data_IF_259491731739
#
_entry.id   IF_259491731739
#
_cell.length_a   1.000
_cell.length_b   1.000
_cell.length_c   1.000
_cell.angle_alpha   90.00
_cell.angle_beta   90.00
_cell.angle_gamma   90.00
#
_symmetry.space_group_name_H-M   'P 1'
#
loop_
_entity.id
_entity.type
_entity.pdbx_description
1 polymer ?
#
# COMPACT_ATOMS: atom_id res chain seq x y z
N UNK A 1 -16.28 10.59 -12.66
CA UNK A 1 -15.17 10.63 -12.24
C UNK A 1 -14.89 8.90 -12.08
N UNK A 2 -13.84 8.19 -12.62
CA UNK A 2 -14.05 6.85 -12.80
C UNK A 2 -13.98 6.03 -11.00
N UNK A 3 -13.91 5.05 -11.04
CA UNK A 3 -13.56 4.47 -9.61
C UNK A 3 -12.17 4.23 -9.55
N UNK A 4 -11.88 4.52 -7.84
CA UNK A 4 -10.46 4.58 -7.66
C UNK A 4 -9.86 5.43 -7.20
N UNK A 5 -9.03 5.92 -7.34
CA UNK A 5 -8.03 7.46 -7.08
C UNK A 5 -8.51 8.42 -7.98
N UNK A 6 -8.16 9.78 -7.40
CA UNK A 6 -8.56 10.71 -8.02
C UNK A 6 -7.47 10.78 -9.02
N UNK A 7 -7.44 10.90 -10.40
CA UNK A 7 -6.55 11.65 -10.60
C UNK A 7 -5.20 12.51 -10.77
N UNK A 8 -4.22 12.94 -10.64
CA UNK A 8 -3.20 13.92 -9.95
C UNK A 8 -3.02 14.79 -10.64
N UNK A 9 -3.87 14.73 -11.53
CA UNK A 9 -3.73 16.48 -12.29
C UNK A 9 -4.66 17.30 -11.46
N UNK A 10 -6.05 16.19 -11.05
CA UNK A 10 -7.42 16.62 -10.71
C UNK A 10 -7.03 17.22 -9.05
N UNK A 11 -6.37 16.21 -8.57
CA UNK A 11 -5.72 16.32 -7.00
C UNK A 11 -5.16 16.96 -6.82
N UNK A 12 -3.94 17.39 -7.36
CA UNK A 12 -3.05 18.31 -7.60
C UNK A 12 -3.51 19.86 -7.85
N UNK A 13 -4.39 20.64 -8.44
CA UNK A 13 -5.19 21.53 -8.78
C UNK A 13 -6.32 21.70 -7.69
N UNK A 14 -6.97 21.06 -7.55
CA UNK A 14 -7.74 21.03 -6.33
C UNK A 14 -7.64 20.49 -5.14
N UNK A 15 -6.98 19.82 -4.55
CA UNK A 15 -6.59 19.75 -3.24
C UNK A 15 -5.16 19.94 -2.58
N UNK A 16 -3.99 19.46 -3.18
CA UNK A 16 -2.88 19.70 -2.59
C UNK A 16 -1.92 21.26 -2.99
N UNK A 17 -1.99 21.65 -4.15
CA UNK A 17 -2.08 23.31 -4.52
C UNK A 17 -2.54 24.28 -3.80
N UNK A 18 -4.08 23.84 -3.32
CA UNK A 18 -4.50 24.90 -2.42
C UNK A 18 -3.88 25.00 -1.08
N UNK A 19 -3.97 23.90 -0.57
CA UNK A 19 -3.77 23.36 0.88
C UNK A 19 -1.97 24.04 1.00
N UNK A 20 -1.23 23.78 0.03
CA UNK A 20 0.15 23.79 -0.13
C UNK A 20 0.46 25.56 -0.28
N UNK A 21 -0.70 26.40 -0.61
CA UNK A 21 -0.62 27.36 -1.01
C UNK A 21 -1.33 28.17 -0.11
N UNK A 22 -2.02 27.15 1.24
CA UNK A 22 -2.79 28.23 2.10
C UNK A 22 -2.20 29.18 3.13
N UNK A 23 -3.40 30.04 3.61
CA UNK A 23 -2.63 31.23 4.37
C UNK A 23 -1.73 30.52 5.76
N UNK A 24 -1.99 29.56 6.39
CA UNK A 24 -1.71 28.90 7.49
C UNK A 24 -0.45 27.99 7.24
N UNK A 25 0.60 28.53 7.31
CA UNK A 25 1.81 27.29 7.92
C UNK A 25 2.39 27.54 9.15
N UNK A 26 2.22 26.35 9.51
CA UNK A 26 3.41 26.32 10.52
C UNK A 26 5.02 25.59 10.62
N UNK A 27 5.50 25.82 11.09
CA UNK A 27 7.02 25.78 11.17
C UNK A 27 7.21 24.41 11.82
N UNK A 28 6.86 23.80 12.76
CA UNK A 28 6.45 22.44 12.96
C UNK A 28 6.29 20.68 12.19
N UNK A 29 5.29 21.25 11.13
CA UNK A 29 4.82 21.11 9.62
C UNK A 29 6.63 19.99 9.48
N UNK A 30 6.90 19.34 9.34
CA UNK A 30 8.03 18.57 9.01
C UNK A 30 8.04 18.23 7.26
N UNK A 31 7.19 17.64 7.32
CA UNK A 31 6.80 16.95 5.94
C UNK A 31 5.19 17.03 5.87
N UNK A 32 5.25 18.25 4.43
CA UNK A 32 3.86 18.40 3.77
C UNK A 32 3.20 17.42 2.70
N UNK A 33 1.94 17.08 2.85
CA UNK A 33 1.45 16.63 1.54
C UNK A 33 1.80 16.61 0.20
N UNK A 34 2.04 15.60 -0.85
CA UNK A 34 2.38 15.72 -2.11
C UNK A 34 1.60 14.31 -2.77
N UNK A 35 1.33 14.83 -3.87
CA UNK A 35 0.86 13.04 -5.02
C UNK A 35 2.36 12.19 -4.32
N UNK A 36 2.22 11.10 -4.12
CA UNK A 36 3.02 10.03 -4.02
C UNK A 36 3.74 9.65 -2.66
N UNK A 37 3.46 10.77 -1.60
CA UNK A 37 4.04 10.79 -0.37
C UNK A 37 2.76 10.07 0.36
N UNK A 38 2.76 9.15 1.32
CA UNK A 38 1.93 8.34 2.15
C UNK A 38 1.13 9.14 3.67
N UNK A 39 2.57 9.92 4.14
CA UNK A 39 1.77 10.12 5.39
C UNK A 39 2.79 11.69 5.65
N UNK A 40 1.84 12.45 6.23
CA UNK A 40 2.56 13.70 7.11
C UNK A 40 3.48 13.76 8.13
N UNK A 41 4.74 14.43 8.65
CA UNK A 41 5.26 14.44 9.13
C UNK A 41 4.99 15.92 10.23
N UNK A 42 4.86 15.58 11.51
CA UNK A 42 4.65 16.67 12.35
C UNK A 42 6.07 17.22 13.92
N UNK A 43 6.76 18.00 14.18
CA UNK A 43 7.88 17.92 15.00
C UNK A 43 7.08 18.25 16.14
N UNK A 44 6.96 16.98 17.10
CA UNK A 44 6.77 17.09 18.53
C UNK A 44 7.83 16.93 19.28
N UNK A 45 8.46 17.82 19.79
CA UNK A 45 9.90 18.07 20.76
C UNK A 45 10.63 17.24 20.44
N UNK A 46 11.55 16.26 20.36
CA UNK A 46 12.49 15.98 19.47
C UNK A 46 12.35 14.42 18.57
N UNK A 47 11.22 14.38 18.52
CA UNK A 47 10.42 13.33 17.36
C UNK A 47 9.69 13.58 16.59
N UNK A 48 9.56 12.73 14.95
CA UNK A 48 8.40 13.30 14.42
C UNK A 48 7.29 12.23 14.47
N UNK A 49 6.26 12.57 14.94
CA UNK A 49 4.74 12.52 14.38
C UNK A 49 4.44 12.21 13.34
N UNK A 50 4.22 10.91 13.36
CA UNK A 50 3.73 10.31 11.43
C UNK A 50 2.35 10.18 11.12
N UNK A 51 1.75 10.97 10.72
CA UNK A 51 -0.04 10.70 10.22
C UNK A 51 -0.25 10.19 9.14
N UNK A 52 -1.22 9.08 8.88
CA UNK A 52 -1.97 8.72 7.50
C UNK A 52 -3.26 8.54 7.97
N UNK A 53 -4.09 8.66 6.81
CA UNK A 53 -5.43 8.36 7.01
C UNK A 53 -6.00 7.53 5.79
N UNK A 54 -6.42 6.21 5.77
CA UNK A 54 -7.06 5.82 4.59
C UNK A 54 -8.21 4.80 4.58
N UNK A 55 -9.01 5.23 3.51
CA UNK A 55 -10.46 4.30 3.68
C UNK A 55 -10.41 2.92 3.10
N UNK A 56 -10.95 1.80 3.07
CA UNK A 56 -11.06 0.54 2.92
C UNK A 56 -12.62 0.38 2.34
N UNK A 57 -11.98 0.92 0.41
CA UNK A 57 -13.40 0.73 -0.08
C UNK A 57 -13.79 -0.61 -1.03
N UNK A 58 -12.56 -1.04 -1.18
CA UNK A 58 -11.97 -2.24 -2.38
C UNK A 58 -12.78 -3.49 -1.63
N UNK A 59 -12.85 -3.93 -0.21
CA UNK A 59 -13.42 -4.73 0.82
C UNK A 59 -14.09 -4.82 1.28
N UNK A 60 -15.73 -5.83 1.62
CA UNK A 60 -16.23 -6.20 2.13
C UNK A 60 -15.98 -7.28 3.46
N UNK A 61 -15.32 -8.13 3.11
CA UNK A 61 -15.26 -9.27 3.97
C UNK A 61 -13.76 -9.08 4.65
N UNK A 62 -13.30 -8.50 6.15
CA UNK A 62 -12.29 -8.48 6.89
C UNK A 62 -11.74 -6.87 6.55
N UNK A 63 -13.08 -6.39 6.56
CA UNK A 63 -12.48 -4.80 6.02
C UNK A 63 -11.47 -3.91 7.32
N UNK A 64 -12.15 -4.70 8.50
CA UNK A 64 -11.71 -4.42 9.52
C UNK A 64 -10.02 -4.57 10.12
N UNK A 65 -9.96 -5.83 9.21
CA UNK A 65 -8.34 -6.41 9.39
C UNK A 65 -7.32 -5.71 8.44
N UNK A 66 -7.95 -5.27 7.49
CA UNK A 66 -7.62 -4.66 6.28
C UNK A 66 -7.37 -3.11 6.50
N UNK A 67 -8.09 -2.58 7.03
CA UNK A 67 -8.06 -1.32 7.70
C UNK A 67 -6.96 -0.85 8.38
N UNK A 68 -6.87 -1.92 9.76
CA UNK A 68 -5.61 -1.63 9.94
C UNK A 68 -4.14 -1.97 9.39
N UNK A 69 -3.79 -2.76 9.13
CA UNK A 69 -2.75 -3.28 8.17
C UNK A 69 -2.54 -2.10 6.81
N UNK A 70 -3.46 -1.95 6.64
CA UNK A 70 -2.70 -1.01 5.17
C UNK A 70 -3.01 0.68 6.06
N UNK A 71 -2.94 0.84 6.81
CA UNK A 71 -3.05 2.38 7.49
C UNK A 71 -2.06 1.93 7.98
N UNK A 72 -1.15 1.33 8.78
CA UNK A 72 -0.14 1.00 9.63
C UNK A 72 1.43 0.67 8.52
N UNK A 73 0.85 0.65 7.26
CA UNK A 73 1.67 0.24 6.16
C UNK A 73 2.27 1.48 5.82
N UNK A 74 1.25 2.43 5.54
CA UNK A 74 1.67 4.12 5.35
C UNK A 74 2.58 4.64 6.50
N UNK A 75 2.47 4.24 7.41
CA UNK A 75 3.19 4.60 8.81
C UNK A 75 4.65 3.87 8.50
N UNK A 76 4.58 2.48 8.59
CA UNK A 76 5.86 1.81 8.23
C UNK A 76 6.93 2.13 6.97
N UNK A 77 6.44 2.87 6.06
CA UNK A 77 6.50 3.24 4.36
C UNK A 77 7.56 4.57 4.70
N UNK A 78 7.46 4.91 6.16
CA UNK A 78 7.99 6.09 6.45
C UNK A 78 9.38 5.57 7.48
N UNK A 79 9.58 4.56 7.54
CA UNK A 79 10.25 4.34 8.16
C UNK A 79 10.09 4.17 10.11
N UNK A 80 9.07 4.67 10.35
CA UNK A 80 8.07 4.82 11.63
C UNK A 80 7.37 3.80 12.17
N UNK A 81 7.61 3.82 13.74
CA UNK A 81 6.95 2.87 14.15
C UNK A 81 5.10 3.33 14.34
N UNK A 82 4.14 2.39 13.92
CA UNK A 82 3.05 3.00 14.09
C UNK A 82 2.97 2.68 15.70
N UNK A 83 1.40 3.39 16.28
CA UNK A 83 1.64 3.62 17.50
C UNK A 83 0.57 3.17 18.09
N UNK A 84 -0.87 3.77 17.22
CA UNK A 84 -2.01 3.54 17.55
C UNK A 84 -3.29 4.21 16.19
N UNK A 85 -4.25 3.93 15.98
CA UNK A 85 -5.08 3.61 14.84
C UNK A 85 -6.42 4.21 15.76
N UNK A 86 -7.20 5.08 15.10
CA UNK A 86 -8.87 5.67 14.80
C UNK A 86 -9.45 4.98 13.93
N UNK A 87 -10.71 4.58 14.65
CA UNK A 87 -11.34 4.06 13.09
C UNK A 87 -12.71 4.86 13.26
N UNK A 88 -13.18 4.95 11.78
CA UNK A 88 -14.59 5.62 11.61
C UNK A 88 -15.14 4.66 10.65
N UNK A 89 -16.13 3.67 11.28
CA UNK A 89 -17.02 2.89 10.76
C UNK A 89 -18.44 3.62 10.52
N UNK A 90 -18.70 3.93 8.94
CA UNK A 90 -20.12 3.93 8.33
C UNK A 90 -20.76 2.46 7.96
N UNK A 91 -22.46 2.25 8.36
CA UNK A 91 -22.81 1.34 7.96
C UNK A 91 -24.43 1.86 7.66
N UNK A 92 -24.50 0.89 6.59
CA UNK A 92 -26.01 1.56 5.91
C UNK A 92 -26.83 0.68 6.77
N UNK A 93 -27.98 1.50 6.85
CA UNK A 93 -29.34 1.23 7.25
C UNK A 93 -29.79 -0.36 7.84
N UNK A 94 -29.46 -1.28 6.76
CA UNK A 94 -29.56 -2.41 6.82
C UNK A 94 -28.63 -3.31 7.08
N UNK A 95 -27.50 -2.73 7.95
CA UNK A 95 -26.60 -3.48 8.77
C UNK A 95 -26.81 -3.95 10.13
N UNK A 96 -26.27 -5.29 10.22
CA UNK A 96 -26.43 -6.14 11.62
C UNK A 96 -25.52 -5.70 12.56
N UNK A 97 -25.74 -6.19 13.73
CA UNK A 97 -24.85 -6.35 14.72
C UNK A 97 -23.32 -6.81 14.20
N UNK A 98 -23.92 -8.35 13.89
CA UNK A 98 -22.80 -8.99 13.46
C UNK A 98 -21.87 -8.11 12.81
N UNK A 99 -22.36 -7.73 11.37
CA UNK A 99 -21.26 -6.68 10.56
C UNK A 99 -19.93 -6.03 11.17
N UNK A 100 -21.34 -4.80 12.38
CA UNK A 100 -19.90 -4.39 13.45
C UNK A 100 -18.97 -5.17 14.27
N UNK A 101 -19.41 -6.63 14.72
CA UNK A 101 -18.50 -7.30 15.56
C UNK A 101 -17.36 -7.75 14.45
N UNK A 102 -17.74 -8.20 13.01
CA UNK A 102 -16.95 -8.89 12.26
C UNK A 102 -15.49 -7.90 11.82
N UNK A 103 -16.40 -6.76 12.04
CA UNK A 103 -15.43 -5.77 11.50
C UNK A 103 -14.20 -5.32 12.91
N UNK A 104 -15.08 -5.11 13.71
CA UNK A 104 -14.00 -5.04 15.09
C UNK A 104 -13.42 -6.50 15.42
N UNK A 105 -13.73 -7.32 14.94
CA UNK A 105 -12.80 -8.69 15.19
C UNK A 105 -11.79 -8.67 14.57
N UNK A 106 -11.80 -8.38 13.17
CA UNK A 106 -10.63 -8.67 12.52
C UNK A 106 -10.10 -7.48 13.06
N UNK A 107 -10.34 -6.03 12.81
CA UNK A 107 -9.26 -5.02 13.50
C UNK A 107 -8.41 -5.59 14.79
N UNK A 108 -9.21 -5.94 15.61
CA UNK A 108 -8.46 -6.71 16.96
C UNK A 108 -7.56 -7.54 16.53
N UNK A 109 -7.80 -8.43 15.92
CA UNK A 109 -6.76 -9.20 15.13
C UNK A 109 -5.59 -8.71 14.36
N UNK A 110 -5.94 -7.60 13.87
CA UNK A 110 -4.42 -6.98 12.90
C UNK A 110 -3.84 -6.04 13.64
N UNK A 111 -4.30 -5.55 15.00
CA UNK A 111 -3.80 -4.80 16.31
C UNK A 111 -3.03 -5.43 17.00
N UNK A 112 -3.41 -6.65 17.65
CA UNK A 112 -2.74 -7.34 17.88
C UNK A 112 -1.14 -8.03 17.24
N UNK A 113 -1.71 -8.25 16.25
CA UNK A 113 -0.37 -8.62 14.76
C UNK A 113 0.71 -7.55 14.59
N UNK A 114 0.33 -6.23 14.38
CA UNK A 114 1.28 -4.72 14.24
C UNK A 114 1.34 -4.06 15.60
N UNK A 115 0.92 -4.80 17.06
CA UNK A 115 1.42 -4.57 18.33
C UNK A 115 1.10 -3.03 18.62
N UNK A 116 -0.10 -2.51 17.89
CA UNK A 116 -0.72 -0.84 17.98
C UNK A 116 -2.03 -0.97 19.11
N UNK A 117 -2.28 0.05 19.57
CA UNK A 117 -3.67 0.65 20.31
C UNK A 117 -4.84 0.99 19.45
N UNK A 118 -5.95 0.53 19.24
CA UNK A 118 -7.11 1.12 18.70
C UNK A 118 -7.42 2.35 19.87
N UNK A 119 -6.79 3.13 19.33
CA UNK A 119 -7.17 4.41 20.08
C UNK A 119 -8.87 5.24 20.32
N UNK A 120 -9.63 4.65 19.39
CA UNK A 120 -11.41 5.28 19.38
C UNK A 120 -11.20 5.37 18.46
N UNK A 121 -12.34 5.81 18.05
CA UNK A 121 -12.86 6.47 16.47
C UNK A 121 -14.40 6.87 16.37
N UNK A 122 -15.40 6.20 15.67
CA UNK A 122 -16.24 6.89 15.42
C UNK A 122 -17.59 5.53 14.55
N UNK A 123 -18.51 5.82 15.04
CA UNK A 123 -19.41 4.43 14.42
C UNK A 123 -20.60 4.83 14.27
N UNK A 124 -21.18 4.95 13.31
CA UNK A 124 -22.60 5.72 12.75
C UNK A 124 -23.14 4.77 11.68
N UNK A 125 -24.72 4.21 11.73
CA UNK A 125 -26.08 3.80 10.90
C UNK A 125 -25.73 5.23 9.99
N UNK A 126 -25.89 5.30 8.29
CA UNK A 126 -26.20 6.33 7.59
C UNK A 126 -26.17 5.98 6.09
N UNK A 127 -27.59 6.81 5.97
CA UNK A 127 -27.62 6.60 4.38
C UNK A 127 -26.62 6.78 3.78
N UNK A 128 -25.53 7.38 4.10
CA UNK A 128 -24.30 8.20 3.17
C UNK A 128 -23.61 7.03 2.36
N UNK A 129 -23.67 5.92 2.60
CA UNK A 129 -23.34 4.88 2.22
C UNK A 129 -24.12 3.59 2.19
N UNK A 130 -23.24 3.05 0.59
CA UNK A 130 -24.50 1.57 0.19
C UNK A 130 -23.91 0.40 1.17
N UNK A 131 -22.67 0.45 1.34
CA UNK A 131 -21.74 -0.71 1.76
C UNK A 131 -21.00 -0.30 3.33
N UNK A 132 -20.82 -1.14 4.05
CA UNK A 132 -19.91 -0.41 4.95
C UNK A 132 -18.51 -0.35 5.09
N UNK A 133 -18.11 0.93 5.36
CA UNK A 133 -16.87 1.50 5.07
C UNK A 133 -16.26 1.79 6.56
N UNK A 134 -15.11 1.48 6.42
CA UNK A 134 -14.01 1.69 7.23
C UNK A 134 -13.24 2.77 6.50
N UNK A 135 -12.76 4.18 7.30
CA UNK A 135 -11.88 5.05 7.52
C UNK A 135 -10.82 4.72 8.71
N UNK A 136 -9.51 4.90 8.72
CA UNK A 136 -8.49 5.09 9.68
C UNK A 136 -8.03 6.05 9.60
N UNK A 137 -7.64 6.57 10.50
CA UNK A 137 -6.03 7.26 10.90
C UNK A 137 -5.28 6.70 11.68
N UNK A 138 -4.22 6.87 11.72
CA UNK A 138 -2.95 6.24 12.40
C UNK A 138 -2.47 7.26 12.51
N UNK A 139 -1.53 6.81 13.92
CA UNK A 139 -0.51 7.88 14.20
C UNK A 139 0.52 7.21 14.23
N UNK A 140 1.80 7.38 14.17
CA UNK A 140 2.99 6.49 14.09
C UNK A 140 4.59 7.98 15.00
N UNK A 141 5.44 7.42 15.33
CA UNK A 141 6.63 8.48 15.75
C UNK A 141 8.02 7.17 14.75
N UNK A 142 9.09 8.46 14.91
CA UNK A 142 10.12 8.50 14.19
C UNK A 142 11.31 9.44 15.00
N UNK A 143 12.13 9.45 15.22
CA UNK A 143 13.56 10.34 15.08
C UNK A 143 13.30 11.00 13.44
N UNK A 144 13.60 12.08 13.64
CA UNK A 144 14.24 13.31 12.28
C UNK A 144 15.72 12.24 11.44
N UNK A 145 16.20 11.66 12.16
CA UNK A 145 17.04 10.67 11.30
C UNK A 145 16.83 9.60 10.80
N UNK A 146 15.64 9.41 11.21
CA UNK A 146 15.47 7.94 10.95
C UNK A 146 14.27 7.85 9.65
N UNK A 147 13.88 9.25 9.65
CA UNK A 147 12.59 9.68 8.93
C UNK A 147 13.03 8.99 7.01
N UNK A 148 12.30 8.46 6.51
CA UNK A 148 12.34 8.16 5.23
C UNK A 148 11.24 7.84 4.48
N UNK A 149 11.18 8.98 3.50
CA UNK A 149 10.35 9.47 2.72
C UNK A 149 10.25 8.52 1.47
N UNK A 150 9.04 9.10 0.85
CA UNK A 150 9.06 8.18 -0.84
C UNK A 150 9.60 9.31 -1.67
N UNK A 151 10.21 10.12 -1.34
CA UNK A 151 10.85 11.23 -2.40
C UNK A 151 12.04 11.16 -2.26
N UNK A 152 13.07 9.93 -1.41
CA UNK A 152 14.19 10.18 -1.52
C UNK A 152 15.47 9.13 -2.08
N UNK A 153 14.75 8.86 -2.98
CA UNK A 153 15.74 8.07 -4.36
C UNK A 153 16.21 8.90 -5.11
N UNK A 154 17.69 8.08 -5.16
CA UNK A 154 18.50 8.38 -5.90
C UNK A 154 19.05 7.78 -7.38
N UNK A 155 19.41 8.38 -8.50
CA UNK A 155 20.15 7.88 -9.25
C UNK A 155 20.84 6.71 -9.42
N UNK A 156 20.96 5.78 -9.91
CA UNK A 156 21.80 4.30 -9.74
C UNK A 156 21.49 3.63 -8.41
N UNK A 157 20.71 4.10 -7.96
CA UNK A 157 19.92 3.05 -7.17
C UNK A 157 19.03 2.01 -7.38
N UNK A 158 19.30 0.55 -6.64
CA UNK A 158 18.57 -0.42 -6.88
C UNK A 158 16.99 -0.50 -6.67
N UNK A 159 16.34 -0.73 -7.17
CA UNK A 159 14.36 -0.67 -6.76
C UNK A 159 14.27 -2.11 -6.65
N UNK A 160 14.38 -2.18 -5.07
CA UNK A 160 14.11 -3.55 -4.21
C UNK A 160 12.26 -3.46 -4.18
N UNK A 161 12.20 -4.81 -4.33
CA UNK A 161 10.39 -5.28 -4.36
C UNK A 161 10.50 -6.19 -3.16
N UNK A 162 9.44 -6.31 -1.62
CA UNK A 162 8.87 -7.35 -0.73
C UNK A 162 8.00 -8.16 -1.38
N UNK A 163 8.09 -9.16 -0.89
CA UNK A 163 6.82 -10.19 -1.07
C UNK A 163 6.44 -10.11 -2.59
N UNK A 164 5.51 -10.25 -2.95
CA UNK A 164 4.58 -10.48 -4.44
C UNK A 164 3.74 -9.51 -5.21
N UNK A 165 3.64 -9.30 -6.38
CA UNK A 165 2.66 -8.30 -6.98
C UNK A 165 1.45 -8.82 -6.90
N UNK A 166 0.11 -7.91 -6.38
CA UNK A 166 -1.29 -8.04 -6.08
C UNK A 166 -1.56 -8.92 -4.91
N UNK A 167 -0.28 -8.56 -3.92
CA UNK A 167 -0.88 -9.64 -2.62
C UNK A 167 -2.22 -9.36 -2.42
N UNK A 168 -2.96 -7.75 -1.47
CA UNK A 168 -4.00 -7.59 -1.13
C UNK A 168 -4.68 -8.02 -1.67
N UNK A 169 -4.53 -7.36 -3.46
CA UNK A 169 -6.20 -7.96 -4.00
C UNK A 169 -5.97 -9.22 -4.47
N UNK A 170 -5.02 -10.40 -4.08
CA UNK A 170 -5.65 -11.62 -4.34
C UNK A 170 -6.04 -11.84 -3.52
N UNK A 171 -5.63 -11.42 -2.03
CA UNK A 171 -6.86 -11.93 -0.72
C UNK A 171 -8.42 -11.11 -0.90
N UNK A 172 -8.36 -9.88 -1.21
CA UNK A 172 -9.73 -9.61 -1.52
C UNK A 172 -10.56 -10.54 -2.45
N UNK A 173 -9.83 -10.51 -3.78
CA UNK A 173 -10.38 -11.54 -4.81
C UNK A 173 -10.69 -13.09 -4.20
N UNK A 174 -9.86 -13.43 -3.64
CA UNK A 174 -10.15 -14.91 -3.46
C UNK A 174 -11.53 -14.75 -2.49
N UNK A 175 -11.23 -14.12 -1.12
CA UNK A 175 -12.66 -13.74 -0.84
C UNK A 175 -13.82 -13.70 -0.95
N UNK A 176 -14.20 -12.48 -1.66
CA UNK A 176 -15.12 -11.54 -2.19
C UNK A 176 -15.83 -12.33 -3.59
N UNK A 177 -15.03 -13.46 -3.96
CA UNK A 177 -15.23 -14.34 -5.30
C UNK A 177 -15.38 -15.55 -4.89
N UNK A 178 -15.67 -16.08 -3.67
CA UNK A 178 -14.82 -17.60 -3.80
C UNK A 178 -15.66 -18.51 -4.07
N UNK A 179 -16.85 -18.13 -4.44
CA UNK A 179 -18.32 -18.78 -5.06
C UNK A 179 -17.93 -19.29 -6.28
N UNK A 180 -17.53 -18.06 -7.25
CA UNK A 180 -16.91 -17.92 -8.46
C UNK A 180 -15.45 -19.11 -8.54
N UNK A 181 -14.36 -18.52 -8.32
CA UNK A 181 -13.74 -18.79 -8.27
C UNK A 181 -13.21 -20.04 -7.42
N UNK A 182 -13.93 -20.77 -6.66
CA UNK A 182 -14.05 -22.22 -6.66
C UNK A 182 -14.08 -23.07 -7.81
N UNK A 183 -15.11 -22.74 -8.99
CA UNK A 183 -15.25 -23.39 -9.92
C UNK A 183 -14.36 -23.02 -11.27
N UNK A 184 -13.47 -22.08 -11.12
CA UNK A 184 -12.48 -21.62 -12.02
C UNK A 184 -11.08 -21.57 -11.52
N UNK A 185 -10.95 -22.11 -10.69
CA UNK A 185 -9.43 -22.51 -10.17
C UNK A 185 -8.92 -23.04 -9.58
N UNK A 186 -7.87 -24.09 -8.96
CA UNK A 186 -7.66 -25.22 -8.56
C UNK A 186 -7.97 -24.45 -6.99
N UNK A 187 -8.57 -25.32 -6.14
CA UNK A 187 -8.87 -25.80 -4.56
C UNK A 187 -7.77 -25.05 -3.75
N UNK A 188 -6.76 -25.57 -4.23
CA UNK A 188 -5.20 -25.48 -2.96
C UNK A 188 -4.83 -24.13 -3.26
N UNK A 189 -4.84 -23.33 -4.34
CA UNK A 189 -4.73 -22.14 -4.86
C UNK A 189 -5.49 -21.14 -4.45
N UNK A 190 -6.90 -21.58 -4.55
CA UNK A 190 -7.81 -20.72 -3.84
C UNK A 190 -7.98 -20.67 -2.08
N UNK A 191 -7.27 -21.40 -1.64
CA UNK A 191 -7.21 -21.12 -0.32
C UNK A 191 -5.53 -20.73 0.08
N UNK A 192 -4.69 -21.25 -0.73
CA UNK A 192 -3.30 -20.24 -0.55
C UNK A 192 -3.71 -18.54 -0.76
N UNK A 193 -4.36 -18.36 -1.22
CA UNK A 193 -4.66 -16.81 -1.74
C UNK A 193 -5.17 -16.34 -0.73
N UNK A 194 -6.47 -17.25 -0.35
CA UNK A 194 -7.13 -16.36 0.94
C UNK A 194 -5.80 -16.47 2.19
N UNK A 195 -5.04 -17.50 2.40
CA UNK A 195 -4.15 -17.69 3.32
C UNK A 195 -3.00 -16.25 3.37
N UNK A 196 -2.33 -15.71 1.96
CA UNK A 196 -2.05 -14.52 1.89
C UNK A 196 -2.08 -13.56 3.18
N UNK A 197 -3.33 -13.44 3.04
CA UNK A 197 -3.98 -12.33 4.60
C UNK A 197 -2.95 -11.89 5.42
N UNK A 198 -2.43 -13.02 5.97
CA UNK A 198 -1.22 -13.34 7.14
C UNK A 198 0.21 -12.30 6.24
N UNK A 199 0.26 -12.02 5.36
CA UNK A 199 1.49 -11.30 4.82
C UNK A 199 1.21 -9.56 4.25
N UNK A 200 0.15 -9.35 4.95
CA UNK A 200 -0.15 -7.78 4.63
C UNK A 200 0.73 -6.52 5.26
N UNK A 201 0.68 -7.14 6.28
CA UNK A 201 1.88 -6.27 7.33
C UNK A 201 3.76 -5.63 6.55
N UNK A 202 3.87 -4.82 6.50
CA UNK A 202 5.04 -4.73 5.87
C UNK A 202 6.34 -3.58 6.86
N UNK A 203 5.67 -4.21 8.40
CA UNK A 203 6.47 -3.32 9.82
C UNK A 203 7.94 -3.70 9.63
N UNK A 204 7.68 -5.36 9.63
CA UNK A 204 9.34 -5.90 9.54
C UNK A 204 10.50 -5.91 8.58
N UNK A 205 9.87 -5.81 7.18
CA UNK A 205 10.60 -5.43 6.16
C UNK A 205 10.89 -3.92 5.80
N UNK A 206 10.52 -2.73 6.26
CA UNK A 206 10.81 -1.49 6.78
C UNK A 206 11.74 -1.07 7.65
N UNK A 207 11.42 -1.78 9.17
CA UNK A 207 12.68 -1.75 9.40
C UNK A 207 13.90 -1.83 9.67
N UNK A 208 13.91 -3.39 8.82
CA UNK A 208 15.06 -3.70 8.19
C UNK A 208 15.76 -3.24 7.26
N UNK A 209 14.87 -2.90 6.34
CA UNK A 209 15.30 -1.87 5.00
C UNK A 209 16.12 -0.71 5.35
N UNK A 210 15.38 -0.04 6.69
CA UNK A 210 15.58 1.34 7.12
C UNK A 210 17.22 1.00 8.04
N UNK A 211 17.74 0.09 8.57
CA UNK A 211 18.81 -0.34 8.91
C UNK A 211 19.89 -0.55 8.29
N UNK A 212 19.37 -1.55 6.83
CA UNK A 212 20.32 -1.45 5.68
C UNK A 212 20.85 -0.28 5.23
N UNK A 213 20.06 1.03 5.16
CA UNK A 213 20.00 2.13 4.40
C UNK A 213 19.44 1.90 2.91
N UNK A 214 18.26 1.76 3.30
CA UNK A 214 17.21 2.47 2.44
C UNK A 214 17.02 4.03 2.44
N UNK A 215 16.36 4.61 1.15
CA UNK A 215 16.71 5.85 1.14
C UNK A 215 15.34 6.32 0.40
N UNK A 216 14.69 5.66 -0.11
CA UNK A 216 13.04 5.64 -0.58
C UNK A 216 12.18 4.44 0.45
N UNK A 217 11.25 4.52 0.59
CA UNK A 217 10.51 3.38 0.95
C UNK A 217 8.79 3.49 0.34
N UNK A 218 7.78 2.82 0.08
CA UNK A 218 6.44 3.17 -0.71
C UNK A 218 5.97 1.89 -0.48
N UNK A 219 4.62 2.21 0.73
CA UNK A 219 3.32 0.77 0.27
C UNK A 219 3.05 0.66 -0.64
N UNK A 220 2.85 -0.52 -1.28
CA UNK A 220 2.49 -0.81 -3.00
C UNK A 220 0.76 -0.93 -2.62
N UNK A 221 -0.15 0.60 -2.72
CA UNK A 221 -1.38 0.19 -2.76
C UNK A 221 -2.14 0.36 -4.01
N UNK A 222 -3.14 1.14 -4.49
CA UNK A 222 -3.84 1.10 -5.52
C UNK A 222 -3.08 1.18 -6.73
N UNK A 223 -3.48 0.90 -8.24
CA UNK A 223 -2.47 0.70 -9.01
C UNK A 223 -0.87 -0.18 -9.10
N UNK A 224 -1.23 -0.97 -8.09
CA UNK A 224 -0.34 -1.62 -7.60
C UNK A 224 1.60 -1.49 -8.02
N UNK A 225 2.38 -2.67 -8.44
CA UNK A 225 4.01 -2.46 -8.42
C UNK A 225 4.02 -1.60 -9.21
N UNK A 226 3.34 -1.20 -10.47
CA UNK A 226 3.48 -0.16 -11.55
C UNK A 226 3.17 1.02 -10.87
N UNK A 227 1.93 1.12 -9.83
CA UNK A 227 1.68 2.29 -9.43
C UNK A 227 2.72 2.95 -8.68
N UNK A 228 2.98 1.81 -7.92
CA UNK A 228 4.22 2.27 -6.64
C UNK A 228 5.53 2.57 -7.17
N UNK A 229 6.17 2.09 -8.33
CA UNK A 229 7.29 2.64 -8.69
C UNK A 229 7.04 3.48 -9.48
N UNK A 230 5.97 4.53 -9.73
CA UNK A 230 5.92 5.09 -10.79
C UNK A 230 5.82 6.34 -9.92
N UNK A 231 4.93 6.23 -8.82
CA UNK A 231 4.77 7.15 -7.51
C UNK A 231 6.52 7.65 -6.66
N UNK A 232 7.19 6.62 -6.85
CA UNK A 232 8.66 6.32 -6.11
C UNK A 232 9.28 7.61 -7.38
N UNK A 233 9.27 7.15 -8.43
CA UNK A 233 10.23 7.76 -9.20
C UNK A 233 9.09 9.30 -9.32
N UNK A 234 8.33 9.75 -9.59
CA UNK A 234 7.91 11.21 -9.23
C UNK A 234 8.21 11.64 -8.06
N UNK A 235 7.61 11.49 -7.04
CA UNK A 235 7.95 12.07 -5.63
C UNK A 235 9.45 12.16 -5.67
N UNK A 236 10.17 11.47 -6.01
CA UNK A 236 11.86 11.85 -5.84
C UNK A 236 12.32 12.33 -7.41
N UNK A 237 11.28 12.95 -8.14
CA UNK A 237 11.77 13.70 -9.65
C UNK A 237 13.12 13.07 -10.64
N UNK A 238 12.74 11.99 -10.25
CA UNK A 238 13.63 10.77 -11.09
C UNK A 238 13.26 10.00 -12.16
N UNK A 239 13.85 9.34 -13.62
CA UNK A 239 13.41 8.23 -14.04
C UNK A 239 13.41 6.93 -13.32
N UNK A 240 12.84 5.93 -13.78
CA UNK A 240 12.86 4.73 -13.11
C UNK A 240 12.89 3.32 -14.43
N UNK A 241 13.57 2.52 -14.02
CA UNK A 241 13.61 0.78 -15.47
C UNK A 241 13.31 0.07 -14.53
N UNK A 242 12.08 -0.98 -14.75
CA UNK A 242 11.69 -1.85 -14.34
C UNK A 242 11.77 -2.71 -15.36
N UNK A 243 11.99 -4.11 -14.31
CA UNK A 243 12.11 -5.48 -15.61
C UNK A 243 11.02 -6.09 -15.02
N UNK A 244 9.85 -6.46 -15.83
CA UNK A 244 8.71 -7.23 -15.29
C UNK A 244 8.91 -8.90 -14.99
N UNK A 245 9.85 -9.08 -16.06
CA UNK A 245 9.99 -10.44 -15.48
C UNK A 245 10.60 -11.30 -13.90
N UNK A 246 11.37 -9.99 -13.49
CA UNK A 246 12.25 -10.27 -11.97
C UNK A 246 10.81 -9.78 -10.61
N UNK A 247 9.46 -8.93 -11.53
CA UNK A 247 9.10 -8.98 -10.21
C UNK A 247 8.20 -10.29 -10.05
N UNK A 248 8.09 -10.60 -8.58
CA UNK A 248 7.51 -11.77 -7.82
C UNK A 248 6.75 -11.95 -8.06
N UNK A 249 5.33 -13.00 -8.80
CA UNK A 249 4.30 -13.12 -8.22
C UNK A 249 4.07 -14.47 -8.08
N UNK A 250 2.82 -14.76 -7.12
CA UNK A 250 2.78 -16.41 -6.80
C UNK A 250 1.56 -16.63 -7.61
N UNK A 251 1.74 -18.00 -7.60
CA UNK A 251 1.15 -19.00 -8.76
C UNK A 251 -0.55 -18.57 -8.42
N UNK A 252 -1.04 -18.68 -7.26
CA UNK A 252 -2.65 -18.60 -7.02
C UNK A 252 -2.78 -17.00 -7.44
N UNK A 253 -1.99 -15.87 -7.22
CA UNK A 253 -1.73 -14.69 -7.93
C UNK A 253 -2.77 -14.67 -9.31
N UNK A 254 -1.63 -15.81 -9.91
CA UNK A 254 -1.44 -15.66 -11.20
C UNK A 254 -3.03 -16.40 -11.92
N UNK A 255 -3.09 -17.51 -11.08
CA UNK A 255 -4.55 -17.88 -11.17
C UNK A 255 -5.90 -16.89 -11.29
N UNK A 256 -5.79 -16.25 -10.37
CA UNK A 256 -6.78 -15.58 -9.87
C UNK A 256 -7.23 -14.66 -11.20
N UNK A 257 -6.03 -13.52 -11.10
CA UNK A 257 -5.64 -12.51 -12.28
C UNK A 257 -5.90 -13.23 -14.00
N UNK A 258 -5.98 -13.77 -14.05
CA UNK A 258 -5.70 -14.55 -15.33
C UNK A 258 -7.77 -15.12 -15.29
N UNK A 259 -8.27 -15.61 -14.09
CA UNK A 259 -9.60 -15.88 -14.31
C UNK A 259 -10.25 -14.89 -13.84
N UNK A 260 -9.87 -13.68 -13.78
CA UNK A 260 -10.38 -12.40 -13.78
C UNK A 260 -10.26 -11.28 -14.82
N UNK A 261 -9.33 -12.39 -15.70
CA UNK A 261 -8.57 -11.29 -17.50
C UNK A 261 -8.31 -9.89 -16.74
N UNK A 262 -7.34 -9.61 -15.94
CA UNK A 262 -6.65 -8.65 -15.37
C UNK A 262 -5.18 -8.81 -14.92
N UNK A 263 -4.52 -7.96 -14.79
CA UNK A 263 -3.22 -7.95 -15.13
C UNK A 263 -2.83 -7.99 -12.61
N UNK A 264 -1.61 -8.72 -12.70
CA UNK A 264 -0.77 -8.67 -11.35
C UNK A 264 -0.34 -7.90 -10.95
N UNK A 265 0.46 -6.81 -12.36
CA UNK A 265 1.47 -5.89 -11.96
C UNK A 265 0.62 -4.33 -11.45
N UNK A 266 -0.69 -4.56 -12.04
CA UNK A 266 -1.64 -3.24 -11.47
C UNK A 266 -2.71 -3.48 -10.52
N UNK A 267 -2.69 -4.66 -9.75
CA UNK A 267 -3.22 -4.93 -8.75
C UNK A 267 -3.24 -4.79 -7.71
N UNK A 268 -4.12 -3.91 -6.79
CA UNK A 268 -3.49 -3.42 -5.23
C UNK A 268 -2.98 -4.53 -4.89
N UNK A 269 -1.75 -4.16 -3.81
CA UNK A 269 -0.81 -5.30 -3.16
C UNK A 269 -0.53 -4.69 -1.72
N UNK A 270 -0.66 -4.02 -1.47
CA UNK A 270 -0.38 -3.44 0.30
C UNK A 270 -0.20 -5.00 1.10
N UNK A 271 0.92 -4.42 1.86
CA UNK A 271 1.82 -5.65 2.52
C UNK A 271 2.89 -6.25 1.32
N UNK A 272 2.91 -5.45 0.13
CA UNK A 272 4.72 -5.36 -0.18
C UNK A 272 5.06 -4.10 -0.30
N UNK A 273 6.36 -3.87 -0.28
CA UNK A 273 6.74 -2.49 -0.65
C UNK A 273 7.87 -2.36 -1.42
N UNK A 274 8.35 -1.05 -1.99
CA UNK A 274 9.05 -0.36 -3.00
C UNK A 274 10.07 0.15 -1.76
N UNK A 275 11.56 -0.49 -2.15
CA UNK A 275 12.50 0.45 -1.24
C UNK A 275 13.89 0.68 -2.22
N UNK A 276 14.14 1.61 -2.26
CA UNK A 276 15.65 2.17 -2.83
C UNK A 276 16.80 2.25 -1.81
N UNK A 277 17.59 1.67 -2.69
CA UNK A 277 19.02 1.49 -1.66
C UNK A 277 20.37 1.72 -2.49
N UNK A 278 21.50 1.66 -2.54
CA UNK A 278 22.51 2.19 -3.11
C UNK A 278 23.26 0.36 -3.65
N UNK A 279 23.25 -0.33 -2.46
CA UNK A 279 23.58 -1.49 -2.20
C UNK A 279 22.18 -2.69 -1.75
N UNK A 280 21.11 -2.98 -2.38
CA UNK A 280 19.97 -3.96 -2.90
C UNK A 280 20.26 -5.02 -2.49
N UNK A 281 20.97 -5.50 -3.22
CA UNK A 281 21.61 -6.82 -2.76
C UNK A 281 21.72 -6.89 -0.88
N UNK A 282 22.52 -6.36 -0.29
CA UNK A 282 22.17 -6.20 1.42
C UNK A 282 21.35 -5.95 1.75
N UNK A 283 20.27 -5.28 1.41
CA UNK A 283 18.96 -5.56 1.86
C UNK A 283 18.11 -6.95 1.88
N UNK A 284 18.30 -7.18 0.44
CA UNK A 284 17.61 -8.58 0.42
C UNK A 284 18.35 -9.58 0.67
N UNK A 285 19.57 -9.44 1.44
CA UNK A 285 20.28 -10.36 1.92
C UNK A 285 19.54 -10.30 3.25
N UNK A 286 19.42 -9.35 3.85
CA UNK A 286 19.08 -9.40 5.33
C UNK A 286 17.51 -9.58 5.60
N UNK A 287 16.39 -9.12 4.53
CA UNK A 287 15.18 -9.57 4.49
C UNK A 287 15.20 -11.62 4.26
N UNK A 288 15.85 -11.54 3.52
CA UNK A 288 16.04 -13.44 3.24
C UNK A 288 16.32 -14.23 4.60
N UNK A 289 17.18 -13.47 5.54
CA UNK A 289 17.33 -13.94 6.66
C UNK A 289 16.56 -14.00 7.76
N UNK A 290 14.99 -12.87 7.52
CA UNK A 290 14.51 -13.20 8.30
C UNK A 290 13.56 -13.24 7.36
N UNK A 291 13.05 -14.58 6.52
CA UNK A 291 12.32 -15.35 5.86
C UNK A 291 11.21 -14.44 5.14
N UNK A 292 11.45 -13.25 4.52
CA UNK A 292 10.81 -12.31 3.99
C UNK A 292 11.49 -12.29 2.44
N UNK A 293 10.55 -12.30 1.59
CA UNK A 293 10.96 -13.22 -0.02
C UNK A 293 11.09 -11.29 -0.40
N UNK A 294 12.23 -10.90 -1.59
CA UNK A 294 12.25 -10.26 -1.63
C UNK A 294 13.19 -10.34 -3.66
N UNK A 295 13.00 -9.13 -3.55
CA UNK A 295 13.96 -8.88 -5.38
C UNK A 295 14.43 -7.90 -5.74
N UNK A 296 15.25 -7.78 -6.42
CA UNK A 296 15.21 -6.72 -7.17
C UNK A 296 15.33 -6.31 -8.41
N UNK A 297 14.35 -5.62 -8.54
CA UNK A 297 13.24 -5.54 -9.62
C UNK A 297 13.72 -4.34 -10.69
N UNK A 298 14.58 -3.08 -10.39
CA UNK A 298 14.96 -2.49 -11.50
C UNK A 298 15.81 -1.75 -10.45
N UNK A 299 16.19 -0.18 -11.16
CA UNK A 299 16.99 0.59 -11.25
C UNK A 299 16.49 2.23 -10.93
N UNK A 300 17.02 3.29 -10.36
CA UNK A 300 16.42 4.18 -10.18
C UNK A 300 17.17 5.32 -11.96
N UNK A 301 16.99 6.41 -12.86
CA UNK A 301 17.51 6.60 -13.66
C UNK A 301 16.97 8.25 -13.63
N UNK A 302 18.06 8.39 -14.38
CA UNK A 302 17.64 10.35 -14.62
C UNK A 302 16.46 10.81 -15.14
N UNK A 303 15.76 10.43 -15.73
CA UNK A 303 14.02 11.36 -16.79
C UNK A 303 13.64 9.81 -17.42
N UNK A 304 13.59 8.91 -17.48
CA UNK A 304 12.66 8.08 -18.25
C UNK A 304 12.17 6.92 -17.38
N UNK A 305 10.42 7.02 -17.13
CA UNK A 305 10.32 6.19 -16.30
C UNK A 305 10.04 5.15 -17.56
N UNK A 306 10.14 3.78 -17.46
CA UNK A 306 10.56 2.79 -18.11
C UNK A 306 10.31 1.34 -17.92
N UNK A 307 9.35 0.68 -18.78
CA UNK A 307 9.50 -0.82 -18.10
C UNK A 307 10.20 -1.63 -19.49
N UNK A 308 10.86 -2.72 -19.38
CA UNK A 308 11.32 -3.94 -19.75
C UNK A 308 10.57 -4.96 -19.54
N UNK A 309 10.15 -5.36 -20.63
CA UNK A 309 9.32 -6.61 -21.17
C UNK A 309 9.92 -7.60 -22.39
N UNK A 310 10.52 -8.92 -21.78
CA UNK A 310 11.05 -9.87 -23.13
C UNK A 310 12.13 -8.85 -23.59
N UNK A 311 12.90 -8.23 -23.20
CA UNK A 311 14.09 -7.22 -23.76
C UNK A 311 13.13 -6.19 -24.70
N UNK A 312 11.76 -5.85 -24.53
CA UNK A 312 11.41 -4.21 -24.79
C UNK A 312 11.20 -3.34 -23.92
N UNK A 313 11.29 -2.63 -24.72
CA UNK A 313 11.66 -1.21 -23.39
C UNK A 313 9.59 -0.44 -24.04
N UNK A 314 9.17 0.19 -22.73
CA UNK A 314 8.08 1.10 -23.31
C UNK A 314 8.03 1.76 -22.18
N UNK A 315 7.23 2.69 -22.09
CA UNK A 315 6.84 4.11 -21.19
C UNK A 315 6.29 3.30 -20.07
N UNK A 316 6.55 3.84 -18.43
CA UNK A 316 5.59 3.30 -18.02
C UNK A 316 4.79 4.73 -17.19
N UNK A 317 3.63 4.21 -17.91
CA UNK A 317 2.69 5.38 -17.97
C UNK A 317 1.91 5.56 -16.22
N UNK A 318 1.20 5.63 -15.44
CA UNK A 318 0.77 5.63 -13.94
C UNK A 318 -0.41 4.90 -13.99
N UNK A 319 -0.68 4.06 -14.00
CA UNK A 319 -1.97 3.30 -13.51
C UNK A 319 -3.19 4.78 -13.64
N UNK A 320 -4.52 4.32 -14.12
CA UNK A 320 -5.25 4.54 -13.94
C UNK A 320 -6.44 4.61 -13.22
N UNK A 321 -6.37 3.63 -12.60
CA UNK A 321 -7.53 2.60 -12.23
C UNK A 321 -6.70 1.46 -11.41
N UNK A 322 -7.09 0.88 -10.35
CA UNK A 322 -6.78 -0.51 -9.97
C UNK A 322 -7.35 -1.62 -10.96
N UNK A 323 -6.58 -2.44 -10.95
CA UNK A 323 -7.14 -3.92 -11.68
C UNK A 323 -8.10 -4.58 -10.72
N UNK A 324 -8.03 -4.00 -9.48
CA UNK A 324 -9.10 -4.60 -8.49
C UNK A 324 -10.89 -4.25 -9.37
N UNK A 325 -11.07 -2.86 -9.90
CA UNK A 325 -12.72 -2.68 -10.27
C UNK A 325 -12.41 -3.04 -11.45
N UNK A 326 -11.38 -3.51 -12.47
CA UNK A 326 -11.67 -3.93 -13.86
C UNK A 326 -12.11 -5.52 -13.98
N UNK A 327 -12.13 -6.46 -12.64
CA UNK A 327 -11.77 -8.02 -12.76
C UNK A 327 -13.58 -8.47 -13.28
N UNK A 328 -13.39 -9.21 -14.03
CA UNK A 328 -14.13 -10.17 -14.74
C UNK A 328 -14.49 -11.25 -15.10
N UNK A 329 -14.86 -11.74 -13.85
CA UNK A 329 -15.51 -13.70 -13.74
C UNK A 329 -16.28 -13.84 -14.36
N UNK A 330 -16.18 -14.43 -15.81
CA UNK A 330 -17.60 -14.67 -16.52
C UNK A 330 -18.19 -16.21 -16.00
#
# INVERSE_FOLDING_TARGET
>A
MEIGKIPPEILNRIVLNPINHFAVKRNDVFLRPKTGEDCSAVLFGEELCILSADPITGAEQDIGYIAVHINCNDIASSGAEPIGILLTILLPEESSEAVLSDIMEGAYEAAKETGIEILGGHTEVTNAVNKALVSAAVIGRTDKNHFISTGGAKVGQDVIMTKCAGLEGTVILAKEYETILYKKIDKDLLQKAKSMRGFLSVIKESQIAKNMGATAMHDVTEGGILGAVWEVADCSNTGITVELEKIPVKEETKAICHAGNISPYELISSGSMIITAFDGEKIVQALSEQGIESAIIGKITEKEKQIIKNGKVSILNQPKSDALYNVKFE
#
